data_IF_832985359118
#
_entry.id   IF_832985359118
#
_cell.length_a   1.000
_cell.length_b   1.000
_cell.length_c   1.000
_cell.angle_alpha   90.00
_cell.angle_beta   90.00
_cell.angle_gamma   90.00
#
_symmetry.space_group_name_H-M   'P 1'
#
loop_
_entity.id
_entity.type
_entity.pdbx_description
1 polymer ?
#
# COMPACT_ATOMS: atom_id res chain seq x y z
N UNK A 1 10.05 1.94 -1.07
CA UNK A 1 11.48 1.67 -0.66
C UNK A 1 11.26 0.67 0.36
N UNK A 2 11.93 -0.51 0.20
CA UNK A 2 11.36 -2.22 0.28
C UNK A 2 11.97 -2.62 1.91
N UNK A 3 13.12 -2.13 2.38
CA UNK A 3 13.62 -2.63 3.54
C UNK A 3 13.77 -1.17 4.20
N UNK A 4 13.13 -1.27 5.66
CA UNK A 4 13.64 -0.47 6.65
C UNK A 4 14.96 -0.01 7.21
N UNK A 5 15.81 -0.97 6.65
CA UNK A 5 17.09 -0.88 7.26
C UNK A 5 17.84 0.46 6.20
N UNK A 6 17.35 0.28 4.74
CA UNK A 6 17.64 1.05 3.87
C UNK A 6 17.69 2.68 4.15
N UNK A 7 16.27 2.87 4.90
CA UNK A 7 15.23 3.82 4.82
C UNK A 7 15.75 4.78 6.09
N UNK A 8 16.09 4.20 7.30
CA UNK A 8 17.10 4.98 8.02
C UNK A 8 18.15 5.33 7.87
N UNK A 9 19.40 4.32 7.07
CA UNK A 9 20.71 4.85 5.95
C UNK A 9 20.34 6.29 5.55
N UNK A 10 19.17 6.31 4.42
CA UNK A 10 19.48 7.35 3.86
C UNK A 10 18.97 8.84 4.81
N UNK A 11 18.21 8.57 5.64
CA UNK A 11 17.69 9.41 6.34
C UNK A 11 18.81 9.79 7.20
N UNK A 12 19.68 9.01 8.41
CA UNK A 12 20.71 9.40 9.31
C UNK A 12 21.78 9.63 8.24
N UNK A 13 21.87 9.87 7.39
CA UNK A 13 23.32 10.46 6.45
C UNK A 13 22.57 11.03 5.71
N UNK A 14 21.67 11.80 5.66
CA UNK A 14 20.98 12.91 5.44
C UNK A 14 21.30 12.80 3.65
N UNK A 15 21.05 11.90 3.38
CA UNK A 15 20.95 11.40 1.78
C UNK A 15 19.97 12.23 0.90
N UNK A 16 18.43 11.98 1.79
CA UNK A 16 17.15 12.30 1.22
C UNK A 16 16.49 13.01 2.59
N UNK A 17 15.58 14.06 2.49
CA UNK A 17 15.02 14.30 3.66
C UNK A 17 13.54 13.48 3.84
N UNK A 18 13.86 12.82 4.75
CA UNK A 18 13.15 11.56 5.17
C UNK A 18 12.46 11.51 6.38
N UNK A 19 10.88 11.84 6.54
CA UNK A 19 10.64 12.27 7.68
C UNK A 19 10.89 11.06 8.53
N UNK A 20 10.66 11.24 9.74
CA UNK A 20 10.64 10.66 11.00
C UNK A 20 10.22 9.11 11.02
N UNK A 21 10.46 8.05 11.91
CA UNK A 21 9.99 6.97 11.95
C UNK A 21 8.86 7.17 12.39
N UNK A 22 8.13 7.82 13.98
CA UNK A 22 7.53 8.52 14.46
C UNK A 22 6.32 9.26 13.45
N UNK A 23 6.60 10.17 12.38
CA UNK A 23 5.60 10.63 11.73
C UNK A 23 5.23 9.68 10.72
N UNK A 24 5.80 8.72 10.13
CA UNK A 24 5.51 7.81 9.67
C UNK A 24 4.29 6.87 9.83
N UNK A 25 4.74 6.53 11.52
CA UNK A 25 3.62 5.79 11.99
C UNK A 25 1.88 6.28 12.30
N UNK A 26 2.78 7.85 12.23
CA UNK A 26 1.39 8.79 12.49
C UNK A 26 0.41 9.00 11.50
N UNK A 27 1.16 8.96 10.04
CA UNK A 27 0.85 8.89 8.73
C UNK A 27 0.21 7.42 8.39
N UNK A 28 0.53 6.45 8.42
CA UNK A 28 -0.39 4.90 8.63
C UNK A 28 -1.14 4.65 9.51
N UNK A 29 -1.04 5.33 10.73
CA UNK A 29 -2.06 5.14 11.61
C UNK A 29 -3.73 5.33 11.16
N UNK A 30 -3.72 7.00 10.35
CA UNK A 30 -4.34 7.46 9.39
C UNK A 30 -5.06 6.45 8.55
N UNK A 31 -4.98 5.28 8.36
CA UNK A 31 -5.31 4.50 7.24
C UNK A 31 -6.27 3.70 7.64
N UNK A 32 -7.26 3.64 8.10
CA UNK A 32 -8.10 2.86 8.95
C UNK A 32 -8.37 1.71 7.94
N UNK A 33 -7.74 0.40 8.54
CA UNK A 33 -8.29 -0.99 7.48
C UNK A 33 -9.16 -1.36 8.42
N UNK A 34 -10.15 -1.95 7.89
CA UNK A 34 -11.33 -2.37 7.93
C UNK A 34 -11.42 -3.79 7.16
N UNK A 35 -12.17 -4.58 7.75
CA UNK A 35 -12.53 -6.04 7.40
C UNK A 35 -13.11 -6.01 6.14
N UNK A 36 -13.10 -6.78 5.49
CA UNK A 36 -13.96 -7.04 4.32
C UNK A 36 -13.69 -5.83 3.01
N UNK A 37 -14.07 -5.54 1.80
CA UNK A 37 -13.78 -5.38 1.04
C UNK A 37 -13.44 -3.42 1.27
N UNK A 38 -12.39 -2.32 0.98
CA UNK A 38 -12.17 -1.82 1.06
C UNK A 38 -12.51 -1.04 -0.48
N UNK A 39 -13.34 -0.27 -0.03
CA UNK A 39 -14.46 0.66 -1.08
C UNK A 39 -13.59 1.21 -1.92
N UNK A 40 -12.53 2.34 -0.85
CA UNK A 40 -11.26 3.28 -1.56
C UNK A 40 -10.52 2.13 -2.63
N UNK A 41 -10.02 0.86 -2.20
CA UNK A 41 -9.30 0.36 -2.95
C UNK A 41 -10.25 0.05 -3.88
N UNK A 42 -11.62 -0.55 -4.30
CA UNK A 42 -12.29 -0.71 -5.08
C UNK A 42 -12.88 -0.22 -5.95
N UNK A 43 -13.06 1.28 -5.97
CA UNK A 43 -12.74 2.76 -6.55
C UNK A 43 -11.58 2.97 -7.55
N UNK A 44 -10.60 2.90 -6.57
CA UNK A 44 -9.26 3.21 -7.37
C UNK A 44 -9.18 2.20 -8.39
N UNK A 45 -9.35 0.86 -7.82
CA UNK A 45 -9.35 -0.22 -8.73
C UNK A 45 -10.08 -0.21 -10.31
N UNK A 46 -11.51 0.35 -9.84
CA UNK A 46 -12.45 1.16 -11.04
C UNK A 46 -12.11 1.98 -11.95
N UNK A 47 -10.97 2.88 -11.36
CA UNK A 47 -10.41 4.22 -11.93
C UNK A 47 -9.25 3.64 -13.43
N UNK A 48 -8.74 2.51 -12.58
CA UNK A 48 -7.27 1.87 -13.46
C UNK A 48 -7.98 1.21 -14.41
N UNK A 49 -8.94 0.03 -14.10
CA UNK A 49 -9.84 -0.38 -14.42
C UNK A 49 -10.19 0.18 -16.16
N UNK A 50 -11.06 1.60 -16.39
CA UNK A 50 -11.12 2.00 -16.90
C UNK A 50 -10.60 2.52 -18.07
N UNK A 51 -8.83 2.35 -18.07
CA UNK A 51 -7.56 3.06 -18.79
C UNK A 51 -7.46 1.90 -19.77
N UNK A 52 -7.93 0.38 -19.36
CA UNK A 52 -7.19 -0.82 -19.70
C UNK A 52 -8.23 -1.52 -20.63
N UNK A 53 -7.74 -1.80 -21.78
CA UNK A 53 -7.46 -2.28 -22.99
C UNK A 53 -8.64 -3.31 -22.65
N UNK A 54 -10.05 -3.61 -23.32
CA UNK A 54 -10.96 -4.70 -22.68
C UNK A 54 -10.60 -5.73 -22.66
N UNK A 55 -9.57 -6.43 -23.29
CA UNK A 55 -9.03 -7.67 -22.94
C UNK A 55 -8.44 -7.97 -21.63
N UNK A 56 -7.91 -7.04 -21.17
CA UNK A 56 -7.05 -7.18 -19.68
C UNK A 56 -7.76 -6.91 -18.45
N UNK A 57 -9.17 -6.13 -19.06
CA UNK A 57 -10.32 -6.44 -17.60
C UNK A 57 -10.82 -7.52 -17.33
N UNK A 58 -10.77 -8.53 -17.39
CA UNK A 58 -10.99 -9.65 -16.95
C UNK A 58 -9.65 -10.08 -15.93
N UNK A 59 -10.14 -10.66 -15.11
CA UNK A 59 -9.37 -10.84 -14.15
C UNK A 59 -9.78 -11.49 -13.04
N UNK A 60 -9.33 -12.43 -12.18
CA UNK A 60 -10.25 -13.26 -11.28
C UNK A 60 -9.85 -12.86 -9.96
N UNK A 61 -10.05 -12.54 -9.25
CA UNK A 61 -9.89 -12.37 -7.32
C UNK A 61 -9.75 -13.70 -6.79
N UNK A 62 -8.41 -13.68 -6.24
CA UNK A 62 -7.74 -14.87 -5.60
C UNK A 62 -8.04 -14.51 -4.04
N UNK A 63 -8.80 -15.50 -3.43
CA UNK A 63 -8.66 -15.43 -2.15
C UNK A 63 -8.07 -16.58 -1.13
N UNK A 64 -7.73 -16.21 -0.59
CA UNK A 64 -6.71 -17.52 0.36
C UNK A 64 -6.53 -16.63 2.14
N UNK A 65 -6.64 -17.97 2.49
CA UNK A 65 -6.70 -17.82 4.28
C UNK A 65 -5.21 -17.78 4.72
N UNK A 66 -4.82 -17.31 5.30
CA UNK A 66 -3.54 -17.09 6.28
C UNK A 66 -3.61 -17.41 7.87
N UNK A 67 -3.19 -18.62 8.29
CA UNK A 67 -3.34 -18.85 9.72
C UNK A 67 -2.03 -18.13 10.19
N UNK A 68 -2.66 -17.42 11.27
CA UNK A 68 -2.51 -16.74 12.25
C UNK A 68 -2.11 -17.31 13.87
N UNK A 69 -0.91 -17.50 14.18
CA UNK A 69 -0.61 -18.45 15.53
C UNK A 69 -1.69 -18.77 16.11
#
# INVERSE_FOLDING_TARGET
MKSPRLYEHLRKNHILSLPSKSTLKRYVSVYRTVFGFSEKVLRMLKVKAADMDAYKRHGGLLIDEFKTF
#
